data_IF_483177339852
#
_entry.id   IF_483177339852
#
_cell.length_a   1.000
_cell.length_b   1.000
_cell.length_c   1.000
_cell.angle_alpha   90.00
_cell.angle_beta   90.00
_cell.angle_gamma   90.00
#
_symmetry.space_group_name_H-M   'P 1'
#
loop_
_entity.id
_entity.type
_entity.pdbx_description
1 polymer ?
#
# COMPACT_ATOMS: atom_id res chain seq x y z
N UNK A 1 -16.70 6.38 -13.09
CA UNK A 1 -16.62 6.23 -12.38
C UNK A 1 -15.50 7.56 -11.33
N UNK A 2 -16.53 8.33 -10.16
CA UNK A 2 -15.45 9.26 -10.15
C UNK A 2 -14.05 9.00 -9.18
N UNK A 3 -12.83 9.33 -9.58
CA UNK A 3 -11.50 8.74 -9.24
C UNK A 3 -11.16 8.64 -7.51
N UNK A 4 -10.64 7.48 -7.88
CA UNK A 4 -10.34 6.84 -6.24
C UNK A 4 -8.90 7.58 -5.85
N UNK A 5 -8.74 7.87 -4.56
CA UNK A 5 -7.53 8.47 -3.73
C UNK A 5 -6.43 7.24 -4.29
N UNK A 6 -5.42 8.05 -3.95
CA UNK A 6 -4.11 6.74 -4.28
C UNK A 6 -3.82 6.05 -2.91
N UNK A 7 -3.08 5.33 -3.64
CA UNK A 7 -2.45 4.43 -2.45
C UNK A 7 -1.59 5.30 -1.20
N UNK A 8 -0.55 6.09 -1.72
CA UNK A 8 -0.21 6.78 -1.07
C UNK A 8 -1.23 7.54 0.00
N UNK A 9 -2.50 8.42 -0.52
CA UNK A 9 -3.11 9.10 -0.06
C UNK A 9 -3.83 8.03 1.35
N UNK A 10 -4.63 7.21 0.62
CA UNK A 10 -4.98 6.26 1.70
C UNK A 10 -4.50 5.61 2.85
N UNK A 11 -3.13 5.33 2.59
CA UNK A 11 -2.31 4.97 3.40
C UNK A 11 -2.06 6.22 4.56
N UNK A 12 -1.60 7.59 4.01
CA UNK A 12 -1.56 8.70 5.01
C UNK A 12 -2.46 9.03 5.64
N UNK A 13 -3.89 8.66 5.85
CA UNK A 13 -5.60 8.94 6.45
C UNK A 13 -5.43 7.25 7.28
N UNK A 14 -4.91 6.34 7.36
CA UNK A 14 -4.30 5.10 8.06
C UNK A 14 -5.07 3.97 7.47
N UNK A 15 -5.28 4.17 5.81
CA UNK A 15 -6.01 2.72 5.72
C UNK A 15 -4.80 1.34 5.16
N UNK A 16 -4.24 0.15 5.79
CA UNK A 16 -3.90 -0.75 5.38
C UNK A 16 -3.97 -1.52 4.20
N UNK A 17 -3.32 -1.48 3.51
CA UNK A 17 -3.23 -2.38 2.59
C UNK A 17 -2.22 -4.16 3.11
N UNK A 18 -2.85 -5.00 2.82
CA UNK A 18 -2.44 -6.20 3.09
C UNK A 18 -2.27 -7.13 2.23
N UNK A 19 -1.61 -8.00 1.79
CA UNK A 19 -1.79 -9.08 0.71
C UNK A 19 -3.21 -10.69 0.91
N UNK A 20 -3.48 -10.42 -0.08
CA UNK A 20 -5.08 -11.30 0.34
C UNK A 20 -4.15 -12.72 0.81
N UNK A 21 -4.75 -13.51 1.39
CA UNK A 21 -4.74 -14.88 1.36
C UNK A 21 -4.94 -15.72 0.40
N UNK A 22 -4.18 -16.45 -0.17
CA UNK A 22 -4.33 -17.51 -1.45
C UNK A 22 -5.33 -18.57 -0.40
N UNK A 23 -6.67 -18.46 -0.94
CA UNK A 23 -8.04 -19.28 -0.79
C UNK A 23 -8.21 -20.48 -1.51
N UNK A 24 -8.89 -21.55 -1.34
CA UNK A 24 -9.12 -22.59 -2.04
C UNK A 24 -10.41 -22.35 -3.03
N UNK A 25 -11.11 -21.05 -2.74
CA UNK A 25 -12.16 -20.81 -2.69
C UNK A 25 -13.01 -19.65 -3.73
N UNK A 26 -11.90 -18.77 -4.08
CA UNK A 26 -12.04 -17.35 -4.39
C UNK A 26 -11.29 -17.45 -5.76
N UNK A 27 -12.15 -16.44 -6.63
CA UNK A 27 -10.81 -15.72 -7.66
C UNK A 27 -9.53 -15.74 -6.99
N UNK A 28 -8.75 -15.21 -8.58
CA UNK A 28 -7.30 -14.96 -7.95
C UNK A 28 -7.02 -14.02 -7.83
N UNK A 29 -7.84 -12.94 -8.47
CA UNK A 29 -7.96 -11.40 -8.64
C UNK A 29 -8.64 -10.69 -7.63
N UNK A 30 -9.67 -11.29 -6.53
CA UNK A 30 -10.69 -10.93 -5.44
C UNK A 30 -9.74 -9.70 -4.59
N UNK A 31 -10.67 -8.26 -4.87
CA UNK A 31 -10.09 -7.45 -3.80
C UNK A 31 -11.20 -7.50 -2.90
N UNK A 32 -10.48 -7.10 -1.48
CA UNK A 32 -11.72 -7.33 -0.48
C UNK A 32 -11.27 -5.92 0.32
N UNK A 33 -12.23 -5.34 0.46
CA UNK A 33 -12.17 -4.27 1.30
C UNK A 33 -13.43 -4.28 2.94
N UNK A 34 -12.43 -4.22 4.25
CA UNK A 34 -13.29 -4.11 5.28
C UNK A 34 -12.75 -3.48 6.60
N UNK A 35 -13.19 -2.74 7.17
CA UNK A 35 -12.76 -2.15 8.29
C UNK A 35 -11.34 -1.46 8.37
N UNK A 36 -11.96 -0.49 7.02
CA UNK A 36 -9.90 0.21 6.83
C UNK A 36 -8.68 -0.39 6.36
N UNK A 37 -9.19 -1.95 5.55
CA UNK A 37 -8.15 -2.80 5.21
C UNK A 37 -8.40 -3.02 3.97
N UNK A 38 -7.61 -2.54 2.99
CA UNK A 38 -7.87 -3.15 1.71
C UNK A 38 -6.88 -4.57 1.25
N UNK A 39 -7.77 -5.65 0.86
CA UNK A 39 -7.09 -7.18 0.87
C UNK A 39 -6.66 -7.10 -0.83
N UNK A 40 -4.93 -7.50 -0.78
CA UNK A 40 -4.89 -7.17 -2.84
C UNK A 40 -4.39 -8.24 -2.63
N UNK A 41 -4.72 -9.52 -3.72
CA UNK A 41 -3.90 -10.42 -4.16
C UNK A 41 -2.31 -10.16 -4.47
N UNK A 42 -1.69 -10.93 -4.26
CA UNK A 42 -0.19 -10.75 -4.42
C UNK A 42 0.00 -11.27 -6.07
N UNK A 43 0.98 -10.37 -7.01
CA UNK A 43 1.16 -11.03 -8.23
C UNK A 43 2.69 -9.89 -8.43
N UNK A 44 3.42 -10.97 -9.07
CA UNK A 44 4.57 -10.22 -9.71
C UNK A 44 5.02 -9.31 -11.08
N UNK A 45 5.01 -8.66 -10.90
CA UNK A 45 5.32 -7.24 -11.94
C UNK A 45 6.60 -7.18 -12.94
N UNK A 46 6.39 -7.86 -13.97
CA UNK A 46 7.79 -8.25 -14.99
C UNK A 46 6.71 -8.01 -16.21
N UNK A 47 7.61 -8.22 -17.47
CA UNK A 47 7.32 -7.72 -18.87
C UNK A 47 6.42 -8.78 -19.34
N UNK A 48 6.35 -10.30 -18.70
CA UNK A 48 5.97 -11.45 -18.94
C UNK A 48 4.55 -11.44 -18.23
N UNK A 49 4.09 -11.04 -17.25
CA UNK A 49 3.01 -10.66 -16.81
C UNK A 49 2.65 -9.40 -17.66
N UNK A 50 2.79 -8.23 -18.31
CA UNK A 50 2.31 -7.41 -18.87
C UNK A 50 1.74 -7.88 -19.96
N UNK A 51 2.31 -8.67 -20.46
CA UNK A 51 1.86 -9.85 -21.91
C UNK A 51 0.77 -10.20 -21.57
N UNK A 52 0.59 -11.21 -20.37
CA UNK A 52 -0.48 -11.95 -20.34
C UNK A 52 -1.70 -11.08 -19.34
N UNK A 53 -1.54 -9.71 -19.12
CA UNK A 53 -2.56 -8.71 -18.45
C UNK A 53 -3.04 -8.25 -19.87
N UNK A 54 -2.25 -7.94 -20.68
CA UNK A 54 -2.85 -6.93 -21.97
C UNK A 54 -4.19 -8.43 -22.73
N UNK A 55 -3.44 -9.35 -22.75
CA UNK A 55 -4.43 -10.39 -23.77
C UNK A 55 -5.57 -10.30 -22.93
N UNK A 56 -5.56 -11.02 -21.40
CA UNK A 56 -6.64 -11.38 -20.46
C UNK A 56 -7.37 -10.07 -20.91
N UNK A 57 -6.68 -8.57 -20.30
CA UNK A 57 -8.21 -7.72 -20.55
C UNK A 57 -8.18 -7.56 -22.24
N UNK A 58 -7.47 -8.10 -23.22
CA UNK A 58 -8.44 -7.90 -24.51
C UNK A 58 -9.40 -8.99 -24.81
N UNK A 59 -9.22 -10.57 -24.54
CA UNK A 59 -10.37 -11.26 -24.31
C UNK A 59 -11.33 -10.76 -23.70
N UNK A 60 -11.36 -10.14 -22.87
CA UNK A 60 -12.44 -9.87 -21.54
C UNK A 60 -13.20 -8.62 -22.64
N UNK A 61 -12.62 -7.69 -23.00
CA UNK A 61 -13.35 -6.71 -24.13
C UNK A 61 -13.72 -6.97 -25.31
N UNK A 62 -13.09 -8.28 -25.80
CA UNK A 62 -13.59 -8.97 -27.29
C UNK A 62 -14.67 -9.88 -27.20
N UNK A 63 -14.76 -11.11 -25.74
CA UNK A 63 -15.82 -11.68 -25.97
C UNK A 63 -16.93 -11.62 -24.68
N UNK A 64 -16.65 -10.63 -23.54
CA UNK A 64 -17.58 -11.07 -22.36
C UNK A 64 -17.72 -9.84 -21.97
N UNK A 65 -19.07 -9.79 -21.58
CA UNK A 65 -20.52 -8.65 -21.39
C UNK A 65 -19.42 -7.82 -20.57
N UNK A 66 -19.87 -6.63 -20.49
CA UNK A 66 -18.97 -5.40 -19.77
C UNK A 66 -19.12 -5.96 -18.31
N UNK A 67 -20.22 -6.32 -17.74
CA UNK A 67 -20.39 -6.56 -16.11
C UNK A 67 -19.41 -7.80 -15.43
N UNK A 68 -18.46 -8.72 -17.11
CA UNK A 68 -18.02 -9.63 -16.31
C UNK A 68 -16.25 -9.42 -16.74
N UNK A 69 -16.27 -8.01 -16.96
CA UNK A 69 -14.93 -7.87 -17.08
C UNK A 69 -13.80 -7.77 -15.80
N UNK A 70 -13.98 -8.85 -15.26
CA UNK A 70 -13.38 -8.26 -13.76
C UNK A 70 -11.85 -8.47 -13.93
N UNK A 71 -10.88 -9.23 -14.73
CA UNK A 71 -9.31 -8.67 -14.82
C UNK A 71 -9.30 -7.21 -14.83
N UNK A 72 -9.96 -6.66 -16.30
CA UNK A 72 -9.89 -5.47 -16.79
C UNK A 72 -10.34 -4.07 -15.39
N UNK A 73 -11.28 -4.71 -14.65
CA UNK A 73 -12.06 -4.05 -13.04
C UNK A 73 -10.77 -4.14 -12.34
N UNK A 74 -10.33 -5.36 -12.10
CA UNK A 74 -8.73 -5.14 -11.32
C UNK A 74 -7.53 -4.25 -11.70
N UNK A 75 -6.99 -4.31 -12.83
CA UNK A 75 -6.05 -3.15 -13.46
C UNK A 75 -6.46 -1.86 -13.35
N UNK A 76 -8.33 -1.41 -13.35
CA UNK A 76 -8.87 -0.37 -13.62
C UNK A 76 -8.34 0.08 -12.11
N UNK A 77 -8.90 -0.67 -11.20
CA UNK A 77 -8.67 -0.17 -9.76
C UNK A 77 -7.03 -0.01 -9.37
N UNK A 78 -6.06 -0.66 -9.38
CA UNK A 78 -4.73 -0.48 -9.41
C UNK A 78 -4.16 0.44 -10.37
N UNK A 79 -4.97 0.75 -11.46
CA UNK A 79 -4.29 2.19 -11.81
C UNK A 79 -5.06 3.68 -11.47
N UNK A 80 -5.85 3.63 -10.60
CA UNK A 80 -6.05 4.63 -9.40
C UNK A 80 -5.79 4.49 -7.74
N UNK A 81 -5.34 3.27 -7.88
CA UNK A 81 -4.51 2.88 -6.59
C UNK A 81 -2.61 3.60 -6.87
N UNK A 82 -2.26 3.42 -8.09
CA UNK A 82 -0.99 3.23 -8.55
C UNK A 82 -1.06 4.77 -9.48
N UNK A 83 -1.08 6.41 -9.04
CA UNK A 83 -0.69 7.08 -10.40
C UNK A 83 0.75 7.39 -10.18
N UNK A 84 1.93 7.30 -9.08
CA UNK A 84 3.02 7.26 -9.07
C UNK A 84 3.77 6.20 -8.45
N UNK A 85 5.26 6.90 -8.58
CA UNK A 85 6.74 5.64 -7.89
C UNK A 85 5.74 5.56 -6.61
N UNK A 86 5.59 6.44 -5.65
CA UNK A 86 5.26 6.39 -4.25
C UNK A 86 4.44 5.49 -4.09
N UNK A 87 3.24 5.56 -4.81
CA UNK A 87 1.85 4.55 -4.70
C UNK A 87 2.46 3.62 -4.88
N UNK A 88 2.90 2.79 -5.93
CA UNK A 88 3.61 1.53 -6.22
C UNK A 88 4.69 1.11 -4.63
N UNK A 89 5.46 2.01 -4.33
CA UNK A 89 6.04 1.57 -3.16
C UNK A 89 5.28 1.57 -1.85
N UNK A 90 3.87 1.83 -1.80
CA UNK A 90 3.15 1.33 -0.65
C UNK A 90 2.73 0.10 -1.03
N UNK A 91 2.35 -0.62 -2.26
CA UNK A 91 1.91 -1.95 -2.08
C UNK A 91 3.23 -2.99 -2.34
N UNK A 92 4.61 -2.48 -2.95
CA UNK A 92 5.89 -3.20 -2.80
C UNK A 92 6.13 -3.61 -1.26
N UNK A 93 6.00 -2.18 -0.72
CA UNK A 93 6.04 -2.54 0.62
C UNK A 93 5.35 -3.28 1.54
N UNK A 94 4.31 -3.62 1.33
CA UNK A 94 3.00 -4.31 2.10
C UNK A 94 2.89 -5.92 1.30
N UNK A 95 4.39 -6.14 0.11
CA UNK A 95 4.18 -7.40 -0.36
C UNK A 95 3.22 -7.72 -1.32
N UNK A 96 2.64 -6.94 -1.44
CA UNK A 96 1.63 -6.67 -2.34
C UNK A 96 2.00 -7.06 -4.39
N UNK A 97 2.56 -6.36 -4.38
CA UNK A 97 3.38 -6.24 -5.72
C UNK A 97 4.92 -6.67 -5.63
N UNK A 98 5.30 -7.60 -6.31
CA UNK A 98 6.86 -8.20 -6.66
C UNK A 98 7.17 -7.66 -7.68
N UNK A 99 7.78 -6.29 -7.56
CA UNK A 99 8.17 -5.32 -8.55
C UNK A 99 9.72 -5.94 -8.92
N UNK A 100 9.57 -6.48 -10.27
CA UNK A 100 11.05 -6.58 -11.06
C UNK A 100 11.21 -5.91 -12.16
N UNK A 101 10.41 -4.56 -12.18
CA UNK A 101 11.00 -3.35 -13.17
C UNK A 101 11.28 -2.22 -12.62
N UNK A 102 12.02 -1.10 -13.25
CA UNK A 102 11.84 0.28 -12.93
C UNK A 102 10.45 1.09 -12.58
N UNK A 103 10.60 1.77 -11.05
CA UNK A 103 9.51 1.85 -10.78
C UNK A 103 8.53 3.00 -12.27
N UNK A 104 9.34 3.32 -13.01
CA UNK A 104 8.56 4.29 -13.89
C UNK A 104 8.16 3.79 -14.39
N UNK A 105 9.18 2.32 -15.28
CA UNK A 105 8.51 1.54 -16.43
C UNK A 105 6.70 0.63 -15.55
N UNK A 106 6.87 0.51 -14.33
CA UNK A 106 6.35 -0.04 -13.69
C UNK A 106 4.70 0.25 -13.48
N UNK A 107 4.83 1.20 -13.04
CA UNK A 107 3.60 2.76 -13.23
C UNK A 107 2.91 3.09 -14.47
N UNK A 108 4.02 2.72 -15.17
CA UNK A 108 3.57 3.15 -16.71
C UNK A 108 2.72 1.98 -17.03
N UNK A 109 2.75 1.09 -17.41
CA UNK A 109 2.56 -0.34 -17.20
C UNK A 109 1.45 -0.65 -16.66
N UNK A 110 1.00 -0.51 -15.41
CA UNK A 110 -0.08 -0.86 -14.68
C UNK A 110 -1.15 0.17 -15.17
N UNK A 111 -0.69 1.59 -15.41
CA UNK A 111 -1.73 2.84 -15.96
C UNK A 111 -2.22 2.25 -17.48
N UNK A 112 -1.66 2.00 -17.93
CA UNK A 112 -1.64 1.43 -19.82
C UNK A 112 -2.30 0.37 -19.46
N UNK A 113 -2.64 -0.38 -18.54
CA UNK A 113 -3.38 -2.31 -18.61
C UNK A 113 -4.93 -1.79 -19.12
N UNK A 114 -5.52 -0.87 -18.31
CA UNK A 114 -6.72 -0.82 -18.22
C UNK A 114 -7.53 -0.23 -19.92
N UNK A 115 -6.36 0.47 -20.47
CA UNK A 115 -6.63 1.27 -21.59
C UNK A 115 -7.18 2.74 -21.51
N UNK A 116 -7.00 3.34 -22.81
CA UNK A 116 -7.58 4.48 -22.33
C UNK A 116 -8.74 5.04 -21.50
N UNK A 117 -9.45 4.81 -21.33
CA UNK A 117 -11.20 4.84 -21.37
C UNK A 117 -11.23 4.62 -20.02
N UNK A 118 -10.40 4.29 -18.95
CA UNK A 118 -10.59 4.02 -17.94
C UNK A 118 -11.75 5.06 -16.65
N UNK A 119 -12.61 6.45 -17.64
CA UNK A 119 -13.17 6.83 -16.58
C UNK A 119 -14.71 6.28 -17.26
N UNK A 120 -15.00 5.45 -18.16
CA UNK A 120 -16.00 5.42 -18.83
C UNK A 120 -16.35 3.15 -18.72
N UNK A 121 -15.75 3.27 -17.87
CA UNK A 121 -16.23 1.46 -17.83
C UNK A 121 -17.12 1.31 -16.63
N UNK A 122 -17.96 1.09 -17.35
CA UNK A 122 -19.22 0.63 -16.15
C UNK A 122 -19.01 -0.63 -15.52
N UNK A 123 -18.51 -0.41 -14.36
CA UNK A 123 -18.11 -1.81 -13.16
C UNK A 123 -18.98 -2.39 -12.65
N UNK A 124 -18.92 -3.92 -12.74
CA UNK A 124 -20.04 -4.39 -11.85
C UNK A 124 -19.89 -3.63 -10.12
N UNK A 125 -21.25 -4.11 -9.66
CA UNK A 125 -21.70 -3.19 -8.45
C UNK A 125 -20.29 -3.69 -7.23
N UNK A 126 -20.09 -4.40 -7.34
CA UNK A 126 -18.81 -5.17 -6.33
C UNK A 126 -17.69 -3.63 -6.36
N UNK A 127 -17.22 -3.30 -7.41
CA UNK A 127 -16.15 -2.87 -7.74
C UNK A 127 -16.38 -1.34 -7.20
N UNK A 128 -17.74 -1.18 -7.75
CA UNK A 128 -18.32 0.07 -7.94
C UNK A 128 -18.21 0.61 -6.38
N UNK A 129 -19.07 -0.37 -5.50
CA UNK A 129 -19.44 0.19 -4.12
C UNK A 129 -17.69 0.10 -3.11
N UNK A 130 -17.16 -1.23 -3.89
CA UNK A 130 -15.28 -0.91 -2.78
C UNK A 130 -14.52 0.48 -2.95
N UNK A 131 -14.89 1.20 -4.74
CA UNK A 131 -14.71 1.94 -4.50
C UNK A 131 -15.04 3.61 -4.05
N UNK A 132 -16.38 3.29 -4.03
CA UNK A 132 -17.14 4.61 -3.13
C UNK A 132 -17.07 4.62 -1.68
N UNK A 133 -16.45 2.96 -0.92
CA UNK A 133 -16.23 2.78 0.53
C UNK A 133 -14.87 3.33 0.69
N UNK A 134 -13.74 3.10 -0.02
CA UNK A 134 -12.22 3.85 0.52
C UNK A 134 -12.36 5.25 -0.47
N UNK A 135 -13.15 6.20 -0.95
CA UNK A 135 -13.42 7.61 -1.11
C UNK A 135 -13.98 8.01 0.52
N UNK A 136 -15.18 6.97 1.09
CA UNK A 136 -15.92 7.64 2.03
C UNK A 136 -14.82 7.15 3.29
N UNK A 137 -14.37 6.72 2.96
CA UNK A 137 -13.16 6.47 4.18
C UNK A 137 -11.94 7.43 4.36
N UNK A 138 -11.91 7.91 3.19
CA UNK A 138 -10.60 9.22 2.98
C UNK A 138 -11.32 10.26 3.30
N UNK A 139 -12.63 10.58 3.31
CA UNK A 139 -12.81 11.71 3.20
C UNK A 139 -13.48 11.82 4.90
N UNK A 140 -13.72 10.61 5.52
CA UNK A 140 -14.16 10.79 6.76
C UNK A 140 -13.60 10.16 7.68
N UNK A 141 -12.09 9.93 7.67
CA UNK A 141 -11.46 8.97 8.16
C UNK A 141 -11.63 8.53 10.33
N UNK A 142 -11.29 7.36 10.54
CA UNK A 142 -11.59 7.66 12.02
C UNK A 142 -11.29 8.39 12.47
N UNK A 143 -11.53 8.95 13.69
CA UNK A 143 -11.51 9.56 14.89
C UNK A 143 -9.74 9.89 15.52
N UNK A 144 -9.03 10.72 15.14
CA UNK A 144 -7.73 10.79 15.16
C UNK A 144 -6.72 10.16 15.91
N UNK A 145 -7.14 9.52 17.11
CA UNK A 145 -6.48 8.66 18.22
C UNK A 145 -5.64 7.35 18.05
N UNK A 146 -6.57 6.46 17.20
CA UNK A 146 -6.11 5.78 16.41
C UNK A 146 -4.96 6.13 15.53
N UNK A 147 -5.09 7.51 14.33
CA UNK A 147 -4.32 7.42 13.82
C UNK A 147 -2.83 7.62 14.19
N UNK A 148 -3.05 8.87 15.45
CA UNK A 148 -1.42 9.17 15.71
C UNK A 148 -1.30 8.04 16.26
N UNK A 149 -1.65 7.07 17.02
CA UNK A 149 -1.42 5.49 17.79
C UNK A 149 -0.49 4.47 16.55
N UNK A 150 -1.62 5.17 15.57
CA UNK A 150 -1.16 4.27 14.13
C UNK A 150 0.36 4.72 13.44
N UNK A 151 0.53 5.96 13.31
CA UNK A 151 1.51 6.54 13.09
C UNK A 151 2.68 6.27 13.31
N UNK A 152 2.91 6.21 14.62
CA UNK A 152 3.79 6.49 15.98
C UNK A 152 3.69 4.69 15.76
N UNK A 153 3.05 3.82 15.67
CA UNK A 153 3.00 2.46 15.58
C UNK A 153 4.19 2.32 14.94
N UNK A 154 3.83 2.87 13.30
CA UNK A 154 4.37 2.03 12.13
C UNK A 154 5.37 3.11 11.36
N UNK A 155 6.05 3.98 12.36
CA UNK A 155 7.29 4.34 12.43
C UNK A 155 8.43 3.42 13.27
N UNK A 156 7.68 3.41 14.35
CA UNK A 156 8.46 2.53 15.47
C UNK A 156 8.52 0.57 14.77
N UNK A 157 7.65 0.52 13.88
CA UNK A 157 7.72 -0.51 13.67
C UNK A 157 8.98 -0.73 12.14
N UNK A 158 8.64 0.29 11.38
CA UNK A 158 9.67 0.61 10.48
C UNK A 158 11.29 0.71 11.24
N UNK A 159 11.45 1.83 12.46
CA UNK A 159 13.01 1.94 13.31
C UNK A 159 13.39 0.46 13.65
N UNK A 160 12.67 -0.33 14.00
CA UNK A 160 12.47 -1.83 14.95
C UNK A 160 13.55 -2.86 14.38
N UNK A 161 13.61 -2.63 12.42
CA UNK A 161 14.04 -3.61 12.27
C UNK A 161 15.72 -3.12 11.51
N UNK A 162 15.89 -1.35 11.90
CA UNK A 162 17.41 -0.87 11.98
C UNK A 162 17.91 -0.69 13.74
N UNK A 163 17.45 -0.92 14.30
CA UNK A 163 17.55 -0.06 15.53
C UNK A 163 18.17 -1.21 16.90
N UNK A 164 18.44 -2.20 16.33
CA UNK A 164 19.37 -3.09 17.99
C UNK A 164 20.28 -1.91 18.61
N UNK A 165 21.01 -0.99 17.61
CA UNK A 165 22.62 -0.20 17.99
C UNK A 165 21.95 0.61 18.76
N UNK A 166 21.10 1.77 18.33
CA UNK A 166 21.36 3.25 18.66
C UNK A 166 20.53 3.66 19.82
N UNK A 167 19.99 3.17 20.41
CA UNK A 167 18.99 3.50 21.81
C UNK A 167 19.87 2.83 22.84
N UNK A 168 20.51 1.44 23.28
CA UNK A 168 21.98 1.83 23.89
C UNK A 168 22.49 2.80 24.03
N UNK A 169 23.52 3.36 23.18
CA UNK A 169 24.30 3.96 22.86
C UNK A 169 24.16 5.53 23.56
N UNK A 170 22.68 5.83 23.68
CA UNK A 170 22.23 7.44 23.73
C UNK A 170 22.03 7.54 25.33
N UNK A 171 21.39 6.64 25.88
CA UNK A 171 21.66 6.27 27.39
C UNK A 171 22.71 6.10 28.16
N UNK A 172 23.55 5.23 27.51
CA UNK A 172 25.21 4.98 27.93
C UNK A 172 25.82 6.37 27.96
N UNK A 173 25.99 7.03 27.12
CA UNK A 173 27.23 8.45 27.28
C UNK A 173 26.40 9.13 28.11
N UNK A 174 25.18 9.40 28.55
CA UNK A 174 24.38 10.16 29.36
C UNK A 174 25.14 9.45 30.96
N UNK A 175 24.59 8.61 31.01
CA UNK A 175 25.20 7.69 32.16
C UNK A 175 26.58 8.05 32.54
N UNK A 176 27.64 7.91 31.45
CA UNK A 176 28.97 8.11 31.94
C UNK A 176 29.61 9.70 32.17
N UNK A 177 28.60 10.49 31.44
CA UNK A 177 29.08 11.96 31.77
C UNK A 177 28.70 12.61 33.15
N UNK A 178 27.28 12.09 33.79
CA UNK A 178 26.85 12.04 35.35
C UNK A 178 27.82 11.66 35.85
N UNK A 179 27.88 10.22 35.43
CA UNK A 179 29.42 9.84 36.69
C UNK A 179 30.53 10.03 36.31
N UNK A 180 31.35 11.08 35.75
CA UNK A 180 32.18 11.58 35.90
C UNK A 180 32.32 12.92 36.57
N UNK A 181 31.37 13.38 36.14
CA UNK A 181 31.20 14.98 36.69
C UNK A 181 30.79 14.77 38.45
N UNK A 182 30.21 13.61 38.96
CA UNK A 182 30.00 13.58 40.50
C UNK A 182 31.60 13.05 40.64
N UNK A 183 32.45 12.02 40.10
CA UNK A 183 33.82 11.89 40.39
C UNK A 183 34.52 12.83 40.73
N UNK A 184 35.02 14.17 39.60
CA UNK A 184 35.54 15.49 39.98
C UNK A 184 34.75 16.14 40.79
N UNK A 185 33.57 15.91 40.68
CA UNK A 185 33.71 17.02 42.07
C UNK A 185 33.65 16.20 43.37
N UNK A 186 33.45 15.11 43.88
CA UNK A 186 33.80 14.33 44.96
C UNK A 186 35.58 14.90 44.67
N UNK A 187 36.52 14.46 44.11
CA UNK A 187 37.68 14.72 44.44
C UNK A 187 37.99 16.13 44.54
N UNK A 188 36.97 17.41 44.33
CA UNK A 188 37.59 18.99 44.49
C UNK A 188 36.51 19.28 46.10
N UNK A 189 35.87 18.00 46.40
CA UNK A 189 35.49 18.91 48.22
C UNK A 189 35.88 17.84 48.83
N UNK A 190 36.71 16.85 49.14
CA UNK A 190 38.05 16.58 49.95
C UNK A 190 38.96 17.70 50.27
#
# INVERSE_FOLDING_TARGET
MKEMYSATQLDEVGLKFKMSKPSSNLSPLELKYANGVLEIPRFQLDDTTEIYARNLVALEKCHYPIDEAYITYYYTLLSFLIKTGKDLDVLVREQIIDNWLEGVVATSMINKLPGEKRFNIHMNSHYHEMAVELNKFYNKPPKLIPLIRFYFARVLFRTRLASTITISGSVGLFLTAVGSACSVLSLKYK
#
